data_IF_803818901487
#
_entry.id   IF_803818901487
#
_cell.length_a   1.000
_cell.length_b   1.000
_cell.length_c   1.000
_cell.angle_alpha   90.00
_cell.angle_beta   90.00
_cell.angle_gamma   90.00
#
_symmetry.space_group_name_H-M   'P 1'
#
loop_
_entity.id
_entity.type
_entity.pdbx_description
1 polymer ?
#
# COMPACT_ATOMS: atom_id res chain seq x y z
N UNK A 1 2.24 24.40 -10.48
CA UNK A 1 1.85 23.08 -11.45
C UNK A 1 0.97 22.44 -10.40
N UNK A 2 -0.60 22.84 -10.92
CA UNK A 2 -1.70 22.05 -10.08
C UNK A 2 -1.72 20.38 -10.71
N UNK A 3 -1.16 19.56 -9.98
CA UNK A 3 -1.37 17.98 -9.85
C UNK A 3 -2.52 17.87 -10.26
N UNK A 4 -3.73 17.50 -11.43
CA UNK A 4 -5.01 17.07 -11.40
C UNK A 4 -4.43 15.51 -11.31
N UNK A 5 -4.97 15.34 -10.08
CA UNK A 5 -5.15 13.91 -10.00
C UNK A 5 -7.08 13.73 -10.05
N UNK A 6 -6.91 12.89 -11.42
CA UNK A 6 -8.66 12.62 -11.86
C UNK A 6 -8.88 11.67 -10.68
N UNK A 7 -9.69 12.79 -10.24
CA UNK A 7 -10.43 11.58 -9.27
C UNK A 7 -11.69 11.97 -9.36
N UNK A 8 -11.88 10.97 -10.22
CA UNK A 8 -13.81 10.60 -10.61
C UNK A 8 -14.37 10.45 -9.02
N UNK A 9 -15.09 11.02 -8.51
CA UNK A 9 -15.76 10.62 -7.19
C UNK A 9 -15.35 9.67 -6.38
N UNK A 10 -14.98 10.68 -5.14
CA UNK A 10 -14.37 9.62 -4.24
C UNK A 10 -14.78 8.40 -3.45
N UNK A 11 -14.19 7.53 -3.92
CA UNK A 11 -14.80 5.93 -3.06
C UNK A 11 -14.31 5.87 -1.55
N UNK A 12 -15.66 5.83 -0.63
CA UNK A 12 -15.28 6.31 0.48
C UNK A 12 -15.09 4.93 1.23
N UNK A 13 -14.11 5.11 1.88
CA UNK A 13 -13.94 3.39 2.86
C UNK A 13 -15.13 2.90 3.22
N UNK A 14 -15.47 1.72 3.73
CA UNK A 14 -16.26 0.91 4.36
C UNK A 14 -15.62 -0.05 4.50
N UNK A 15 -15.87 -0.41 5.78
CA UNK A 15 -15.50 -1.46 7.08
C UNK A 15 -16.76 -2.44 7.66
N UNK A 16 -16.99 -3.67 6.70
CA UNK A 16 -18.16 -4.13 7.41
C UNK A 16 -17.93 -5.15 8.66
N UNK A 17 -18.12 -5.98 9.27
CA UNK A 17 -18.01 -6.11 10.45
C UNK A 17 -19.18 -7.71 11.14
N UNK A 18 -18.47 -8.66 11.31
CA UNK A 18 -18.82 -9.18 11.76
C UNK A 18 -19.63 -9.65 13.33
N UNK A 19 -20.41 -10.51 13.94
CA UNK A 19 -21.37 -10.39 14.99
C UNK A 19 -20.76 -9.80 16.55
N UNK A 20 -19.56 -9.76 16.58
CA UNK A 20 -18.63 -9.33 17.95
C UNK A 20 -18.03 -8.57 17.90
N UNK A 21 -18.22 -7.57 16.99
CA UNK A 21 -16.67 -6.00 16.64
C UNK A 21 -17.75 -4.92 16.66
N UNK A 22 -18.80 -4.73 17.54
CA UNK A 22 -19.25 -2.84 17.74
C UNK A 22 -18.51 -2.03 18.56
N UNK A 23 -17.68 -3.08 19.69
CA UNK A 23 -16.75 -2.02 20.85
C UNK A 23 -15.58 -1.94 20.11
N UNK A 24 -15.27 -2.40 18.81
CA UNK A 24 -14.01 -2.00 17.83
C UNK A 24 -14.02 -1.13 17.13
N UNK A 25 -15.27 -1.20 16.24
CA UNK A 25 -15.66 -0.01 15.55
C UNK A 25 -15.17 1.69 16.28
N UNK A 26 -15.99 1.46 17.50
CA UNK A 26 -15.81 2.77 18.91
C UNK A 26 -14.45 3.10 18.84
N UNK A 27 -13.56 1.86 19.33
CA UNK A 27 -12.02 2.61 19.45
C UNK A 27 -11.51 2.87 18.19
N UNK A 28 -11.89 2.36 16.89
CA UNK A 28 -11.42 2.63 15.98
C UNK A 28 -12.12 4.09 15.38
N UNK A 29 -13.13 4.55 15.57
CA UNK A 29 -13.69 5.92 14.91
C UNK A 29 -12.89 6.98 15.93
N UNK A 30 -12.75 6.23 17.34
CA UNK A 30 -11.86 7.35 18.18
C UNK A 30 -10.55 7.98 18.01
N UNK A 31 -9.82 6.61 17.42
CA UNK A 31 -8.47 6.59 16.38
C UNK A 31 -8.46 7.42 15.58
N UNK A 32 -9.22 7.45 14.82
CA UNK A 32 -9.35 8.25 13.74
C UNK A 32 -9.39 9.25 13.39
N UNK A 33 -10.65 9.58 14.60
CA UNK A 33 -11.06 11.01 14.88
C UNK A 33 -10.14 11.77 15.87
N UNK A 34 -8.85 11.44 16.48
CA UNK A 34 -8.19 11.95 16.65
C UNK A 34 -7.12 12.32 15.57
N UNK A 35 -6.94 11.18 14.34
CA UNK A 35 -6.00 11.27 13.47
C UNK A 35 -6.76 12.74 12.71
N UNK A 36 -7.42 13.40 13.00
CA UNK A 36 -8.15 14.26 12.09
C UNK A 36 -9.45 13.61 10.83
N UNK A 37 -9.82 12.42 10.87
CA UNK A 37 -10.83 12.37 10.29
C UNK A 37 -12.23 12.69 10.16
N UNK A 38 -12.44 13.54 9.33
CA UNK A 38 -14.11 14.05 9.24
C UNK A 38 -15.26 13.20 9.14
N UNK A 39 -16.67 13.41 9.42
CA UNK A 39 -17.58 12.79 8.85
C UNK A 39 -17.07 11.46 8.99
N UNK A 40 -16.65 10.55 10.23
CA UNK A 40 -16.95 9.14 10.58
C UNK A 40 -18.26 8.17 11.28
N UNK A 41 -19.04 7.80 10.60
CA UNK A 41 -20.31 7.44 10.86
C UNK A 41 -20.61 5.61 11.46
N UNK A 42 -20.90 5.15 12.31
CA UNK A 42 -20.91 3.60 12.33
C UNK A 42 -22.46 3.39 12.12
N UNK A 43 -22.24 2.69 10.89
CA UNK A 43 -23.50 1.99 10.23
C UNK A 43 -24.21 1.01 10.99
N UNK A 44 -25.62 0.93 10.68
CA UNK A 44 -25.80 -0.55 11.32
C UNK A 44 -26.55 -1.32 10.50
N UNK A 45 -27.08 -2.38 10.98
CA UNK A 45 -26.82 -3.80 9.55
C UNK A 45 -28.13 -2.84 8.36
N UNK A 46 -28.86 -1.90 8.45
CA UNK A 46 -29.78 -1.82 7.62
C UNK A 46 -29.80 -0.66 6.51
N UNK A 47 -28.72 0.48 7.21
CA UNK A 47 -27.84 1.38 6.46
C UNK A 47 -26.81 0.48 5.71
N UNK A 48 -25.98 -0.02 6.48
CA UNK A 48 -24.93 -1.36 5.27
C UNK A 48 -25.62 -1.57 4.20
N UNK A 49 -26.74 -2.18 4.44
CA UNK A 49 -27.97 -3.09 3.34
C UNK A 49 -28.34 -2.08 2.37
N UNK A 50 -28.84 -0.86 2.57
CA UNK A 50 -29.17 -0.42 1.61
C UNK A 50 -27.61 1.09 0.54
N UNK A 51 -26.94 1.04 1.42
CA UNK A 51 -25.76 1.34 0.99
C UNK A 51 -24.67 0.73 0.02
N UNK A 52 -24.68 -0.69 0.56
CA UNK A 52 -24.19 -1.95 -0.66
C UNK A 52 -24.64 -2.91 0.02
N UNK A 53 -25.75 -2.95 -1.09
CA UNK A 53 -26.13 -4.62 -1.09
C UNK A 53 -25.49 -5.86 -1.07
N UNK A 54 -24.40 -5.51 -1.89
CA UNK A 54 -23.74 -6.79 -2.04
C UNK A 54 -22.47 -7.20 -0.50
N UNK A 55 -22.39 -6.51 0.39
CA UNK A 55 -22.22 -6.60 1.47
C UNK A 55 -22.67 -8.54 2.10
N UNK A 56 -22.04 -9.00 2.43
CA UNK A 56 -22.28 -10.11 3.93
C UNK A 56 -23.20 -10.15 4.67
N UNK A 57 -24.42 -10.75 4.64
CA UNK A 57 -25.57 -10.48 5.26
C UNK A 57 -25.33 -10.66 6.80
N UNK A 58 -23.94 -11.67 7.29
CA UNK A 58 -23.03 -11.20 8.62
C UNK A 58 -22.75 -10.03 9.00
N UNK A 59 -22.66 -8.99 8.01
CA UNK A 59 -22.75 -7.30 8.52
C UNK A 59 -23.15 -7.19 9.44
N UNK A 60 -23.02 -6.38 10.60
CA UNK A 60 -23.90 -6.14 11.45
C UNK A 60 -23.73 -4.92 11.75
N UNK A 61 -22.73 -4.26 11.78
CA UNK A 61 -21.91 -3.04 12.02
C UNK A 61 -20.82 -2.56 10.91
N UNK A 62 -20.38 -1.07 10.55
CA UNK A 62 -19.59 -1.07 9.72
C UNK A 62 -19.18 0.83 10.12
N UNK A 63 -17.88 0.60 9.93
CA UNK A 63 -17.39 1.99 10.23
C UNK A 63 -17.32 2.77 8.71
N UNK A 64 -17.72 3.86 8.83
CA UNK A 64 -18.34 4.80 7.50
C UNK A 64 -17.05 5.75 6.91
N UNK A 65 -15.74 6.08 6.64
CA UNK A 65 -15.08 6.95 6.54
C UNK A 65 -15.93 7.61 4.89
N UNK A 66 -16.41 9.31 5.01
CA UNK A 66 -16.24 9.68 3.90
C UNK A 66 -15.44 10.32 2.96
N UNK A 67 -13.85 10.64 3.67
CA UNK A 67 -12.97 10.97 3.48
C UNK A 67 -12.13 10.35 2.93
N UNK A 68 -12.31 9.05 2.46
CA UNK A 68 -11.56 7.36 1.92
C UNK A 68 -11.64 8.14 0.24
N UNK A 69 -10.64 7.45 -0.18
CA UNK A 69 -10.71 7.28 -1.94
C UNK A 69 -9.62 6.45 -2.59
N UNK A 70 -9.85 6.23 -3.54
CA UNK A 70 -8.80 5.45 -4.30
C UNK A 70 -8.13 6.43 -5.08
N UNK A 71 -7.01 5.74 -5.51
CA UNK A 71 -6.13 6.55 -6.74
C UNK A 71 -5.10 5.44 -7.43
N UNK A 72 -4.86 5.76 -8.96
CA UNK A 72 -3.91 5.44 -9.30
C UNK A 72 -2.56 5.03 -9.03
N UNK A 73 -2.06 3.85 -8.62
CA UNK A 73 -0.72 4.15 -8.04
C UNK A 73 0.26 4.64 -8.60
N UNK A 74 0.03 3.67 -10.58
CA UNK A 74 0.70 4.42 -11.54
C UNK A 74 1.02 5.75 -11.75
N UNK A 75 -0.30 6.21 -11.97
CA UNK A 75 -0.25 7.27 -12.29
C UNK A 75 0.06 8.40 -11.33
N UNK A 76 -0.26 8.28 -10.08
CA UNK A 76 0.54 9.13 -8.76
C UNK A 76 2.35 9.19 -8.92
N UNK A 77 2.35 7.82 -9.30
CA UNK A 77 4.18 7.08 -8.76
C UNK A 77 4.62 7.81 -10.50
N UNK A 78 4.27 8.01 -11.41
CA UNK A 78 4.66 8.57 -12.92
C UNK A 78 4.36 10.24 -12.00
N UNK A 79 3.90 10.68 -12.10
CA UNK A 79 3.05 12.52 -11.86
C UNK A 79 4.33 12.66 -11.08
N UNK A 80 4.58 12.20 -9.93
CA UNK A 80 5.61 12.45 -8.99
C UNK A 80 7.29 12.24 -9.74
N UNK A 81 7.69 11.34 -10.51
CA UNK A 81 8.53 11.31 -11.14
C UNK A 81 8.48 12.29 -12.22
N UNK A 82 7.96 12.60 -13.00
CA UNK A 82 7.80 13.69 -13.93
C UNK A 82 8.02 15.06 -13.39
N UNK A 83 7.36 15.35 -12.05
CA UNK A 83 7.08 16.75 -11.65
C UNK A 83 8.33 16.64 -10.81
N UNK A 84 9.11 15.69 -10.35
CA UNK A 84 10.45 15.93 -10.32
C UNK A 84 11.97 16.33 -11.28
N UNK A 85 11.56 15.71 -12.35
CA UNK A 85 12.17 16.10 -13.44
C UNK A 85 11.95 17.56 -14.18
N UNK A 86 10.73 17.73 -14.02
CA UNK A 86 10.55 19.17 -14.27
C UNK A 86 11.10 20.31 -13.28
N UNK A 87 11.13 19.84 -12.30
CA UNK A 87 12.30 20.57 -11.14
C UNK A 87 13.82 20.40 -11.21
N UNK A 88 14.11 19.85 -12.12
CA UNK A 88 15.66 19.55 -12.66
C UNK A 88 16.11 18.66 -11.60
N UNK A 89 15.56 17.22 -11.38
CA UNK A 89 16.11 16.17 -10.69
C UNK A 89 16.12 15.00 -11.99
N UNK A 90 17.08 14.77 -11.91
CA UNK A 90 18.33 14.14 -13.27
C UNK A 90 17.25 12.44 -12.82
N UNK A 91 17.00 12.21 -14.09
CA UNK A 91 16.20 10.17 -13.49
C UNK A 91 17.13 9.47 -14.23
N UNK A 92 17.25 8.62 -13.72
CA UNK A 92 18.47 7.56 -14.40
C UNK A 92 17.80 6.41 -14.40
N UNK A 93 17.13 5.69 -15.29
CA UNK A 93 16.52 3.99 -15.33
C UNK A 93 17.47 3.20 -15.42
N UNK A 94 16.87 1.80 -15.35
CA UNK A 94 17.56 0.62 -15.83
C UNK A 94 19.44 0.75 -15.38
N UNK A 95 19.91 1.77 -13.92
CA UNK A 95 21.02 1.32 -13.45
C UNK A 95 20.79 0.76 -12.46
N UNK A 96 21.28 -0.49 -12.08
CA UNK A 96 21.55 -1.10 -10.42
C UNK A 96 22.70 -0.77 -9.65
N UNK A 97 22.34 -0.10 -8.78
CA UNK A 97 23.51 0.15 -7.41
C UNK A 97 23.94 -1.36 -6.72
N UNK A 98 25.18 -1.49 -6.92
CA UNK A 98 26.15 -2.76 -6.55
C UNK A 98 26.50 -2.44 -4.88
N UNK A 99 27.07 -1.33 -4.77
CA UNK A 99 27.87 -0.71 -3.64
C UNK A 99 27.80 0.71 -3.46
N UNK A 100 27.87 1.02 -1.57
CA UNK A 100 27.79 2.80 -1.90
C UNK A 100 28.76 2.70 -0.82
N UNK A 101 29.87 3.25 -0.74
CA UNK A 101 30.67 4.08 0.25
C UNK A 101 30.70 5.43 0.62
N UNK A 102 31.33 5.29 2.28
CA UNK A 102 31.71 6.70 2.57
C UNK A 102 33.09 7.39 2.23
N UNK A 103 33.31 8.65 1.48
CA UNK A 103 34.42 8.88 1.26
C UNK A 103 34.72 9.88 2.36
N UNK A 104 35.79 11.39 2.11
CA UNK A 104 35.91 11.85 3.20
C UNK A 104 34.74 12.76 3.57
N UNK A 105 34.18 13.53 2.22
CA UNK A 105 33.24 14.62 2.22
C UNK A 105 31.89 14.09 1.88
N UNK A 106 32.06 12.91 1.09
CA UNK A 106 30.96 12.34 0.28
C UNK A 106 30.91 10.99 0.02
N UNK A 107 29.91 10.87 -0.34
CA UNK A 107 29.46 9.02 -0.47
C UNK A 107 29.76 8.96 -1.91
N UNK A 108 29.97 7.65 -2.65
CA UNK A 108 30.32 7.40 -3.82
C UNK A 108 29.23 6.29 -4.15
N UNK A 109 28.71 5.88 -5.11
CA UNK A 109 27.77 5.11 -5.57
C UNK A 109 28.35 4.47 -6.65
N UNK A 110 28.67 3.15 -7.13
CA UNK A 110 28.94 2.20 -7.77
C UNK A 110 27.91 1.47 -8.52
N UNK A 111 27.67 2.14 -9.68
CA UNK A 111 26.20 1.22 -10.42
C UNK A 111 26.99 0.43 -11.57
N UNK A 112 25.31 -0.33 -12.40
CA UNK A 112 25.93 -0.59 -13.67
C UNK A 112 26.76 -0.02 -14.78
N UNK A 113 26.14 1.32 -14.82
CA UNK A 113 26.63 2.51 -15.64
C UNK A 113 27.16 3.30 -15.12
N UNK A 114 27.94 3.43 -14.31
CA UNK A 114 29.11 4.39 -14.18
C UNK A 114 29.12 4.43 -12.11
N UNK A 115 29.96 6.13 -11.94
CA UNK A 115 29.89 6.05 -10.54
C UNK A 115 29.32 7.42 -10.23
N UNK A 116 28.68 7.32 -9.28
CA UNK A 116 27.94 8.49 -9.03
C UNK A 116 28.67 9.29 -7.43
N UNK A 117 29.01 10.69 -7.23
CA UNK A 117 29.42 11.40 -5.98
C UNK A 117 28.02 12.21 -5.57
N UNK A 118 27.66 11.75 -3.91
CA UNK A 118 26.91 12.69 -3.42
C UNK A 118 27.21 13.30 -2.49
N UNK A 119 26.68 14.35 -2.13
CA UNK A 119 26.84 15.20 -0.51
C UNK A 119 25.78 13.76 0.33
N UNK A 120 24.75 13.80 -0.03
CA UNK A 120 23.48 12.86 0.85
C UNK A 120 22.85 11.98 -0.35
N UNK A 121 23.16 10.69 0.01
CA UNK A 121 21.94 9.51 -0.29
C UNK A 121 20.61 9.72 0.33
N UNK A 122 19.60 9.26 -0.04
CA UNK A 122 17.96 8.60 0.51
C UNK A 122 18.25 7.12 -0.13
N UNK A 123 17.96 6.50 0.81
CA UNK A 123 17.76 5.30 0.33
C UNK A 123 16.28 5.01 0.67
N UNK A 124 15.85 4.64 -0.21
CA UNK A 124 14.06 4.17 -0.80
C UNK A 124 13.91 3.01 -1.34
N UNK A 125 14.92 2.56 -1.34
CA UNK A 125 15.13 0.99 -2.27
C UNK A 125 13.93 0.16 -1.98
N UNK A 126 12.82 0.12 -1.32
CA UNK A 126 11.85 -0.39 -0.36
C UNK A 126 12.35 -2.18 -0.44
N UNK A 127 11.85 -3.26 -0.61
CA UNK A 127 12.30 -4.48 -0.25
C UNK A 127 13.81 -4.81 -0.31
N UNK A 128 15.05 -4.11 -1.06
CA UNK A 128 16.35 -4.08 -0.75
C UNK A 128 16.91 -2.71 0.11
N UNK A 129 16.04 -2.09 0.68
CA UNK A 129 16.89 -1.12 1.35
C UNK A 129 17.57 -1.70 2.33
N UNK A 130 17.55 -2.78 3.01
CA UNK A 130 18.66 -3.26 3.80
C UNK A 130 19.68 -3.59 3.75
N UNK A 131 19.65 -3.96 2.17
CA UNK A 131 20.70 -4.47 1.48
C UNK A 131 21.76 -3.18 1.55
N UNK A 132 21.21 -2.08 0.82
CA UNK A 132 22.14 -0.38 1.14
C UNK A 132 22.19 -0.03 2.41
N UNK A 133 21.15 -0.01 3.24
CA UNK A 133 21.59 0.55 4.84
C UNK A 133 22.47 -0.34 5.45
N UNK A 134 22.92 -2.05 5.29
CA UNK A 134 23.81 -2.63 5.59
C UNK A 134 25.16 -2.77 5.17
N UNK A 135 25.38 -1.76 3.99
CA UNK A 135 26.75 -1.56 3.42
C UNK A 135 27.63 -0.09 4.26
N UNK A 136 26.39 0.59 4.57
CA UNK A 136 27.02 1.70 5.30
C UNK A 136 27.04 1.77 7.17
N UNK A 137 25.80 1.19 8.06
CA UNK A 137 25.76 0.97 8.69
C UNK A 137 26.45 -0.16 9.63
N UNK A 138 26.60 0.00 10.71
CA UNK A 138 27.72 -0.99 11.62
C UNK A 138 26.19 -2.26 12.02
N UNK A 139 24.53 -1.20 12.20
CA UNK A 139 23.58 -1.64 13.03
C UNK A 139 22.77 -2.53 11.78
N UNK A 140 22.26 -3.54 11.91
CA UNK A 140 22.16 -4.33 10.69
C UNK A 140 20.87 -3.99 10.47
N UNK A 141 20.08 -3.85 9.20
CA UNK A 141 18.64 -3.43 9.22
C UNK A 141 18.12 -4.96 8.69
N UNK A 142 16.96 -5.44 8.69
CA UNK A 142 16.80 -6.82 7.94
C UNK A 142 15.01 -6.68 7.12
N UNK A 143 14.55 -6.66 6.53
CA UNK A 143 13.68 -6.75 5.49
C UNK A 143 12.89 -7.72 4.66
N UNK A 144 11.82 -8.06 5.10
CA UNK A 144 11.07 -9.74 4.65
C UNK A 144 10.24 -8.87 3.76
N UNK A 145 10.50 -9.41 2.44
CA UNK A 145 9.52 -9.17 1.84
C UNK A 145 7.84 -9.61 1.88
N UNK A 146 6.85 -9.22 2.52
CA UNK A 146 5.44 -9.85 2.64
C UNK A 146 4.95 -9.55 0.91
N UNK A 147 4.56 -11.02 0.76
CA UNK A 147 3.71 -10.78 -0.53
C UNK A 147 2.08 -10.63 -0.24
N UNK A 148 1.50 -9.72 -2.05
CA UNK A 148 0.71 -9.32 -1.81
C UNK A 148 0.00 -10.26 -2.72
N UNK A 149 -0.63 -11.10 -3.13
CA UNK A 149 -1.14 -11.51 -4.25
C UNK A 149 -3.29 -11.06 -4.57
N UNK A 150 -3.07 -10.77 -6.24
CA UNK A 150 -4.38 -9.50 -5.83
C UNK A 150 -5.08 -10.63 -7.46
N UNK A 151 -6.38 -10.89 -7.34
CA UNK A 151 -7.46 -10.61 -8.54
C UNK A 151 -7.89 -9.48 -9.17
N UNK A 152 -8.11 -9.09 -10.29
CA UNK A 152 -8.59 -8.04 -10.91
C UNK A 152 -9.52 -8.57 -12.12
N UNK A 153 -10.94 -7.91 -11.86
CA UNK A 153 -11.75 -8.27 -12.52
C UNK A 153 -12.45 -7.44 -13.90
N UNK A 154 -13.00 -7.58 -14.59
CA UNK A 154 -13.37 -7.11 -15.90
C UNK A 154 -14.30 -5.97 -15.04
N UNK A 155 -14.09 -4.96 -16.02
CA UNK A 155 -14.92 -3.99 -16.37
C UNK A 155 -16.56 -4.21 -16.00
N UNK A 156 -17.06 -5.51 -16.37
CA UNK A 156 -18.41 -5.56 -15.95
C UNK A 156 -19.06 -6.13 -14.61
N UNK A 157 -17.60 -6.49 -13.88
CA UNK A 157 -17.93 -6.57 -11.81
C UNK A 157 -17.61 -4.93 -11.37
N UNK A 158 -17.06 -4.03 -12.18
CA UNK A 158 -16.93 -3.11 -11.68
C UNK A 158 -17.86 -2.46 -10.71
N UNK A 159 -19.33 -2.38 -10.86
CA UNK A 159 -20.14 -1.57 -10.42
C UNK A 159 -20.53 -3.06 -9.11
N UNK A 160 -20.05 -3.92 -8.75
CA UNK A 160 -20.26 -5.18 -7.58
C UNK A 160 -20.73 -4.71 -6.37
N UNK A 161 -18.92 -3.40 -6.46
CA UNK A 161 -19.58 -2.99 -4.93
C UNK A 161 -19.51 -0.54 -5.26
N UNK A 162 -19.39 -0.47 -4.57
CA UNK A 162 -19.47 0.86 -4.48
C UNK A 162 -18.50 1.50 -3.69
N UNK A 163 -18.27 0.91 -2.91
CA UNK A 163 -17.43 1.22 -2.02
C UNK A 163 -15.93 -0.04 -1.70
N UNK A 164 -14.67 0.28 -0.90
CA UNK A 164 -13.73 -0.46 -1.16
C UNK A 164 -14.58 -0.89 0.69
N UNK A 165 -14.55 -2.39 0.53
CA UNK A 165 -14.72 -3.22 1.32
C UNK A 165 -13.71 -3.60 2.17
N UNK A 166 -13.57 -3.23 3.46
CA UNK A 166 -12.27 -3.97 4.72
C UNK A 166 -13.19 -5.10 5.51
N UNK A 167 -12.11 -6.20 5.72
CA UNK A 167 -12.86 -6.88 7.23
C UNK A 167 -12.14 -6.24 7.96
N UNK A 168 -12.24 -6.77 9.13
CA UNK A 168 -11.58 -6.43 10.64
C UNK A 168 -10.09 -6.50 10.41
N UNK A 169 -8.99 -5.39 10.88
CA UNK A 169 -7.73 -6.16 10.54
C UNK A 169 -7.43 -7.34 11.41
N UNK A 170 -6.47 -8.75 11.18
CA UNK A 170 -6.24 -9.49 11.90
C UNK A 170 -5.04 -9.35 12.16
N UNK A 171 -4.04 -10.80 12.62
CA UNK A 171 -2.76 -10.62 12.94
C UNK A 171 -1.64 -9.94 12.03
N UNK A 172 -2.20 -10.24 10.15
CA UNK A 172 -1.40 -9.94 8.90
C UNK A 172 -1.79 -8.30 8.70
N UNK A 173 -2.70 -7.52 9.37
CA UNK A 173 -3.40 -6.13 8.59
C UNK A 173 -4.61 -6.30 8.75
N UNK A 174 -5.02 -5.22 7.61
CA UNK A 174 -6.29 -5.41 6.92
C UNK A 174 -7.02 -6.25 6.35
N UNK A 175 -6.64 -7.44 6.42
CA UNK A 175 -7.04 -8.44 5.73
C UNK A 175 -7.46 -8.47 4.27
N UNK A 176 -8.15 -9.08 3.19
CA UNK A 176 -8.42 -8.87 1.79
C UNK A 176 -9.50 -8.05 1.96
N UNK A 177 -9.11 -6.82 0.47
CA UNK A 177 -10.12 -5.84 0.21
C UNK A 177 -11.36 -6.39 -1.23
N UNK A 178 -12.33 -5.63 -1.46
CA UNK A 178 -12.59 -5.94 -2.23
C UNK A 178 -12.84 -4.40 -3.06
N UNK A 179 -12.65 -4.35 -3.86
CA UNK A 179 -12.28 -2.64 -3.90
C UNK A 179 -12.74 -2.12 -5.93
N UNK A 180 -13.50 -1.06 -5.88
CA UNK A 180 -13.31 -0.83 -7.17
C UNK A 180 -12.43 0.13 -7.61
N UNK A 181 -12.08 0.02 -8.91
CA UNK A 181 -10.52 0.84 -9.11
C UNK A 181 -11.13 2.06 -9.88
N UNK A 182 -10.54 2.96 -9.96
CA UNK A 182 -10.69 4.02 -11.20
C UNK A 182 -11.22 3.91 -12.76
N UNK A 183 -10.23 2.86 -12.97
CA UNK A 183 -10.63 2.30 -14.55
C UNK A 183 -12.11 1.80 -14.59
N UNK A 184 -13.00 1.66 -13.37
CA UNK A 184 -13.85 0.96 -13.53
C UNK A 184 -13.69 -0.66 -13.42
N UNK A 185 -12.42 -1.46 -13.08
CA UNK A 185 -12.39 -2.86 -12.85
C UNK A 185 -12.96 -2.95 -11.42
N UNK A 186 -12.71 -4.39 -11.32
CA UNK A 186 -12.76 -4.56 -9.74
C UNK A 186 -11.46 -5.78 -9.51
N UNK A 187 -10.97 -5.18 -7.98
CA UNK A 187 -9.74 -5.53 -7.28
C UNK A 187 -10.34 -6.03 -6.22
N UNK A 188 -9.27 -7.39 -5.96
CA UNK A 188 -9.62 -8.53 -5.09
C UNK A 188 -8.43 -8.79 -4.53
N UNK A 189 -7.33 -8.61 -2.91
CA UNK A 189 -6.65 -8.60 -2.43
C UNK A 189 -6.31 -7.65 -1.34
N UNK A 190 -5.17 -7.74 -1.06
CA UNK A 190 -3.97 -9.00 -0.93
C UNK A 190 -4.17 -10.29 -0.49
N UNK A 191 -3.16 -10.75 -0.19
CA UNK A 191 -2.89 -12.25 0.57
C UNK A 191 -1.75 -11.02 1.35
N UNK A 192 -1.22 -11.80 2.51
CA UNK A 192 -0.46 -11.40 3.52
C UNK A 192 0.71 -12.47 3.91
N UNK A 193 2.10 -13.03 2.86
CA UNK A 193 2.59 -14.10 3.18
C UNK A 193 4.27 -13.82 2.99
N UNK A 194 4.94 -13.76 4.37
CA UNK A 194 6.48 -13.44 4.24
C UNK A 194 7.04 -14.37 3.36
N UNK A 195 8.10 -14.31 2.50
CA UNK A 195 8.70 -14.97 1.23
C UNK A 195 10.61 -14.44 2.05
N UNK A 196 11.21 -15.25 1.14
CA UNK A 196 12.78 -15.02 1.56
C UNK A 196 12.88 -14.56 0.18
N UNK A 197 12.55 -14.83 -1.48
CA UNK A 197 12.80 -14.30 -2.31
C UNK A 197 12.70 -12.76 -2.52
N UNK A 198 12.98 -11.51 -2.58
CA UNK A 198 12.92 -10.66 -3.09
C UNK A 198 12.19 -10.16 -4.77
N UNK A 199 12.47 -11.08 -5.61
CA UNK A 199 12.11 -11.26 -6.66
C UNK A 199 10.90 -11.94 -6.78
N UNK A 200 10.29 -12.38 -5.89
CA UNK A 200 9.16 -13.53 -5.95
C UNK A 200 7.44 -12.84 -6.21
N UNK A 201 7.68 -12.34 -7.06
CA UNK A 201 6.59 -11.81 -7.92
C UNK A 201 5.10 -12.75 -8.52
N UNK A 202 5.57 -13.92 -8.68
CA UNK A 202 4.57 -14.54 -8.96
C UNK A 202 3.16 -14.66 -8.11
N UNK A 203 2.10 -15.08 -8.96
CA UNK A 203 1.11 -15.80 -8.09
C UNK A 203 0.96 -17.14 -7.90
N UNK A 204 0.46 -17.67 -7.11
CA UNK A 204 0.08 -18.98 -6.84
C UNK A 204 -1.14 -19.51 -6.68
N UNK A 205 -1.75 -20.46 -7.00
CA UNK A 205 -2.97 -20.91 -7.15
C UNK A 205 -3.68 -21.02 -5.42
N UNK A 206 -2.44 -21.49 -4.43
CA UNK A 206 -2.98 -21.28 -2.58
C UNK A 206 -3.86 -19.59 -2.59
N UNK A 207 -2.80 -19.20 -3.02
CA UNK A 207 -3.22 -17.59 -2.86
C UNK A 207 -4.24 -16.69 -3.29
N UNK A 208 -4.22 -17.19 -4.78
CA UNK A 208 -5.39 -16.62 -5.18
C UNK A 208 -7.10 -17.28 -4.78
N UNK A 209 -6.97 -18.97 -4.59
CA UNK A 209 -8.01 -19.16 -3.68
C UNK A 209 -8.09 -18.97 -2.37
N UNK A 210 -7.07 -18.19 -1.74
CA UNK A 210 -7.48 -18.05 -0.46
C UNK A 210 -7.84 -16.38 -0.42
N UNK A 211 -7.58 -15.67 -1.44
CA UNK A 211 -8.11 -14.39 -1.61
C UNK A 211 -10.09 -14.60 -1.60
N UNK A 212 -9.68 -15.24 -3.08
CA UNK A 212 -11.50 -15.45 -3.15
C UNK A 212 -12.63 -16.15 -2.55
N UNK A 213 -11.96 -16.80 -1.46
CA UNK A 213 -12.40 -17.06 -0.48
C UNK A 213 -12.64 -16.18 0.79
N UNK A 214 -11.68 -15.81 0.87
CA UNK A 214 -11.72 -14.39 1.98
C UNK A 214 -12.73 -13.53 1.74
N UNK A 215 -12.88 -13.18 0.43
CA UNK A 215 -13.65 -11.91 -0.09
C UNK A 215 -14.86 -12.47 -0.08
N UNK A 216 -15.26 -13.72 -0.17
CA UNK A 216 -16.22 -14.30 -0.09
C UNK A 216 -17.14 -14.01 1.41
N UNK A 217 -16.21 -14.05 2.25
CA UNK A 217 -16.80 -14.01 3.92
C UNK A 217 -17.53 -12.41 4.05
N UNK A 218 -16.96 -11.31 3.30
CA UNK A 218 -17.41 -9.94 3.22
C UNK A 218 -18.28 -9.76 2.15
N UNK A 219 -18.46 -10.25 0.91
CA UNK A 219 -18.94 -9.34 -0.58
C UNK A 219 -19.95 -10.96 -1.14
N UNK A 220 -20.96 -10.74 -1.32
CA UNK A 220 -21.69 -12.09 -1.77
C UNK A 220 -21.25 -11.88 -3.30
N UNK A 221 -21.50 -13.16 -3.60
CA UNK A 221 -21.98 -13.25 -5.48
C UNK A 221 -20.56 -12.91 -5.83
N UNK A 222 -19.54 -12.54 -5.41
CA UNK A 222 -18.43 -12.13 -6.36
C UNK A 222 -18.21 -12.62 -7.49
N UNK A 223 -17.91 -12.26 -8.87
CA UNK A 223 -18.41 -12.50 -10.26
C UNK A 223 -16.50 -13.63 -10.66
N UNK A 224 -16.44 -14.37 -9.69
CA UNK A 224 -15.39 -15.20 -9.90
C UNK A 224 -14.99 -15.39 -11.31
N UNK A 225 -15.59 -15.53 -12.41
CA UNK A 225 -15.20 -15.80 -13.50
C UNK A 225 -14.91 -14.66 -14.66
N UNK A 226 -14.81 -13.61 -14.23
CA UNK A 226 -14.73 -12.12 -14.83
C UNK A 226 -12.97 -11.83 -13.59
N UNK A 227 -12.22 -12.83 -13.49
CA UNK A 227 -10.79 -12.37 -13.18
C UNK A 227 -10.28 -12.72 -14.67
N UNK A 228 -9.49 -11.33 -15.18
CA UNK A 228 -8.81 -11.21 -16.31
C UNK A 228 -7.80 -11.40 -16.15
N UNK A 229 -6.87 -11.06 -15.20
CA UNK A 229 -5.44 -11.41 -14.54
C UNK A 229 -5.47 -11.37 -13.22
N UNK A 230 -4.14 -11.79 -12.52
CA UNK A 230 -3.63 -11.69 -11.17
C UNK A 230 -2.48 -11.17 -11.19
N UNK A 231 -1.62 -10.49 -9.81
CA UNK A 231 -0.71 -10.13 -9.91
C UNK A 231 -0.16 -9.93 -8.72
N UNK A 232 0.97 -10.11 -8.23
CA UNK A 232 1.82 -10.07 -6.75
C UNK A 232 2.92 -8.65 -6.90
N UNK A 233 2.68 -8.31 -5.49
CA UNK A 233 3.78 -6.81 -4.96
C UNK A 233 4.34 -7.62 -3.88
N UNK A 234 5.54 -7.12 -3.40
CA UNK A 234 6.12 -7.15 -2.24
C UNK A 234 6.18 -6.07 -1.45
N UNK A 235 5.71 -6.01 0.04
CA UNK A 235 5.77 -4.98 0.65
C UNK A 235 7.17 -5.24 1.80
N UNK A 236 7.66 -4.38 2.05
CA UNK A 236 9.05 -4.02 2.50
C UNK A 236 8.76 -4.53 4.31
N UNK A 237 8.41 -5.22 4.56
CA UNK A 237 8.28 -5.77 5.82
C UNK A 237 9.20 -5.58 6.89
N UNK A 238 9.52 -4.92 7.71
CA UNK A 238 10.63 -4.50 8.92
C UNK A 238 10.16 -5.01 10.19
N UNK A 239 11.39 -6.05 11.06
CA UNK A 239 10.84 -6.87 12.22
C UNK A 239 10.23 -5.83 13.06
N UNK A 240 10.47 -4.26 13.15
CA UNK A 240 9.30 -3.11 14.30
C UNK A 240 8.36 -3.04 13.92
N UNK A 241 7.65 -3.47 13.01
CA UNK A 241 6.43 -3.00 12.06
C UNK A 241 6.15 -1.71 12.04
N UNK A 242 7.52 -0.87 11.92
CA UNK A 242 7.13 0.53 11.59
C UNK A 242 8.25 0.84 10.28
N UNK A 243 7.91 2.26 10.16
CA UNK A 243 8.64 2.75 9.05
C UNK A 243 9.79 3.39 9.56
N UNK A 244 10.88 2.89 9.13
CA UNK A 244 12.04 3.81 9.39
C UNK A 244 12.37 4.66 8.28
N UNK A 245 12.46 5.98 8.81
CA UNK A 245 12.76 7.72 8.31
C UNK A 245 13.67 7.92 8.93
N UNK A 246 14.82 8.57 8.43
CA UNK A 246 15.52 9.38 9.25
C UNK A 246 17.18 8.72 8.83
N UNK A 247 18.15 9.75 9.26
CA UNK A 247 19.79 10.03 9.33
C UNK A 247 20.04 8.38 9.83
N UNK A 248 20.50 8.03 9.29
CA UNK A 248 21.73 6.86 9.89
C UNK A 248 22.35 6.56 9.76
N UNK A 249 23.49 7.19 9.31
CA UNK A 249 24.98 7.66 9.23
C UNK A 249 25.01 9.30 8.73
N UNK A 250 26.05 9.70 8.78
CA UNK A 250 25.72 11.42 8.55
C UNK A 250 25.78 11.57 6.74
N UNK A 251 24.52 12.35 6.50
CA UNK A 251 24.04 12.26 4.84
C UNK A 251 23.37 10.99 4.60
N UNK A 252 23.48 9.91 4.95
CA UNK A 252 22.93 9.02 4.71
C UNK A 252 21.39 8.57 5.22
N UNK A 253 20.42 9.14 4.65
CA UNK A 253 18.81 8.97 5.16
C UNK A 253 18.40 7.87 4.57
N UNK A 254 17.51 6.59 5.67
CA UNK A 254 16.79 5.59 5.45
C UNK A 254 15.69 6.17 4.91
N UNK A 255 14.38 5.50 4.07
CA UNK A 255 13.10 5.89 4.12
C UNK A 255 12.96 4.06 3.65
N UNK A 256 13.04 3.30 5.09
CA UNK A 256 12.92 1.97 4.88
C UNK A 256 11.66 1.36 5.73
N UNK A 257 11.32 -0.13 5.22
CA UNK A 257 10.30 -0.84 5.94
C UNK A 257 9.06 0.01 5.58
N UNK A 258 8.98 0.57 4.62
CA UNK A 258 7.53 1.03 4.09
C UNK A 258 6.55 0.42 3.84
N UNK A 259 5.64 -0.29 4.31
CA UNK A 259 4.02 -0.96 3.87
C UNK A 259 3.41 0.10 3.72
N UNK A 260 2.65 -0.29 3.57
CA UNK A 260 1.20 -0.02 3.88
C UNK A 260 0.84 1.25 4.91
N UNK A 261 0.55 2.47 4.64
CA UNK A 261 0.03 3.49 3.85
C UNK A 261 1.13 4.32 3.17
N UNK A 262 2.62 3.72 2.74
CA UNK A 262 3.67 4.04 2.00
C UNK A 262 2.91 5.20 1.10
N UNK A 263 2.12 4.49 0.14
CA UNK A 263 1.98 5.13 -1.51
C UNK A 263 1.45 6.62 -0.97
N UNK A 264 0.34 7.18 -0.07
CA UNK A 264 -0.37 7.67 0.20
C UNK A 264 0.34 8.81 1.03
N UNK A 265 1.18 7.87 1.92
CA UNK A 265 2.32 8.80 3.16
C UNK A 265 3.82 9.18 2.36
N UNK A 266 4.01 9.15 1.09
CA UNK A 266 4.90 9.39 0.31
C UNK A 266 5.17 10.75 0.16
N UNK A 267 3.82 11.91 0.03
CA UNK A 267 4.63 12.90 0.09
C UNK A 267 5.00 13.73 1.33
N UNK A 268 4.19 13.40 2.54
CA UNK A 268 4.53 13.64 3.83
C UNK A 268 6.29 13.45 4.12
N UNK A 269 6.09 11.82 3.58
CA UNK A 269 7.90 11.21 4.13
C UNK A 269 8.73 12.28 3.07
N UNK A 270 8.39 12.60 1.75
CA UNK A 270 9.24 13.36 1.06
C UNK A 270 9.69 14.87 1.98
N UNK A 271 8.48 15.22 2.09
CA UNK A 271 8.44 16.55 2.73
C UNK A 271 9.75 16.78 4.21
N UNK A 272 9.25 15.17 4.97
CA UNK A 272 9.57 15.45 6.47
C UNK A 272 11.04 15.03 6.64
N UNK A 273 11.51 14.28 5.59
CA UNK A 273 12.67 13.28 5.62
C UNK A 273 13.65 13.71 5.01
N UNK A 274 13.63 15.21 4.40
CA UNK A 274 14.71 15.97 3.68
C UNK A 274 15.17 16.72 4.51
#
# INVERSE_FOLDING_TARGET
MILIFHSEEMVHWFCAWMKKTAPVCRNFMREESKNGVKGLRILNKEEIRKMEPNVSDQAVAALYAPSGGIVCPFNMTIALAENACANGVDFYSIQKVHKITRGEKNWTIETTEGIFEADCIVNAAGVYADKFHNMVSEKKLHITPRKGEYCLLDKAAGTHVSWTIFTLPGKFGKGVLVTPTIHGNLLIGPTATDIENKEGINTTREGLEQVLKKASESVKNIPVRQVITSFAGLRAHEDGDDFIIGETEEGFIDCAGIESPGLSSAPAIGRNGC
#
